data_IF_163248466751
#
_entry.id   IF_163248466751
#
_cell.length_a   1.000
_cell.length_b   1.000
_cell.length_c   1.000
_cell.angle_alpha   90.00
_cell.angle_beta   90.00
_cell.angle_gamma   90.00
#
_symmetry.space_group_name_H-M   'P 1'
#
loop_
_entity.id
_entity.type
_entity.pdbx_description
1 polymer ?
#
# COMPACT_ATOMS: atom_id res chain seq x y z
N UNK A 1 -6.98 -13.97 23.68
CA UNK A 1 -6.83 -13.79 22.22
C UNK A 1 -7.21 -13.22 21.40
N UNK A 2 -6.98 -12.01 20.64
CA UNK A 2 -7.63 -10.53 19.86
C UNK A 2 -8.78 -11.22 18.93
N UNK A 3 -9.55 -10.62 18.98
CA UNK A 3 -10.54 -11.44 17.80
C UNK A 3 -10.22 -10.40 16.48
N UNK A 4 -10.57 -11.25 15.26
CA UNK A 4 -10.17 -10.63 14.56
C UNK A 4 -10.43 -9.07 13.97
N UNK A 5 -10.15 -8.21 13.45
CA UNK A 5 -10.76 -6.82 13.04
C UNK A 5 -11.77 -6.89 12.18
N UNK A 6 -11.54 -7.53 11.23
CA UNK A 6 -12.24 -7.57 9.82
C UNK A 6 -12.84 -9.04 9.88
N UNK A 7 -13.76 -8.90 9.20
CA UNK A 7 -14.71 -10.23 9.07
C UNK A 7 -14.05 -10.07 7.00
N UNK A 8 -14.18 -11.77 6.73
CA UNK A 8 -14.16 -11.89 5.13
C UNK A 8 -14.95 -10.54 4.48
N UNK A 9 -16.04 -10.12 5.10
CA UNK A 9 -17.65 -9.72 4.11
C UNK A 9 -16.55 -8.65 4.30
N UNK A 10 -15.67 -8.05 5.06
CA UNK A 10 -15.18 -6.53 5.28
C UNK A 10 -14.14 -6.30 4.13
N UNK A 11 -13.47 -7.52 4.15
CA UNK A 11 -12.26 -7.12 3.47
C UNK A 11 -12.48 -7.13 1.75
N UNK A 12 -13.20 -7.88 1.73
CA UNK A 12 -13.69 -7.90 0.35
C UNK A 12 -14.83 -6.77 -0.48
N UNK A 13 -14.53 -5.54 0.77
CA UNK A 13 -15.40 -4.56 0.26
C UNK A 13 -14.69 -3.27 0.59
N UNK A 14 -14.63 -2.59 -0.25
CA UNK A 14 -14.23 -1.27 -0.49
C UNK A 14 -13.74 -0.88 -1.46
N UNK A 15 -12.44 0.16 -1.60
CA UNK A 15 -11.27 0.98 -2.68
C UNK A 15 -10.21 0.07 -2.29
N UNK A 16 -10.30 -0.37 -3.70
CA UNK A 16 -8.95 -1.11 -3.51
C UNK A 16 -8.23 -0.82 -4.12
N UNK A 17 -6.26 -0.33 -3.98
CA UNK A 17 -5.30 0.41 -4.48
C UNK A 17 -4.08 -0.91 -4.47
N UNK A 18 -4.18 -1.48 -5.62
CA UNK A 18 -2.75 -2.53 -5.47
C UNK A 18 -1.83 -1.52 -6.65
N UNK A 19 -0.59 -2.01 -5.97
CA UNK A 19 0.33 -0.92 -6.59
C UNK A 19 1.75 -1.72 -7.17
N UNK A 20 2.23 -2.00 -8.16
CA UNK A 20 3.59 -2.64 -8.61
C UNK A 20 4.68 -1.43 -8.27
N UNK A 21 5.24 -1.37 -8.01
CA UNK A 21 6.77 -1.08 -8.41
C UNK A 21 8.07 -1.62 -8.27
N UNK A 22 9.13 -1.47 -8.92
CA UNK A 22 10.07 -1.50 -9.12
C UNK A 22 11.44 -0.60 -8.80
N UNK A 23 11.71 -0.87 -7.64
CA UNK A 23 13.61 -0.17 -7.61
C UNK A 23 14.27 -0.35 -8.54
N UNK A 24 15.01 1.11 -8.56
CA UNK A 24 16.46 1.47 -9.10
C UNK A 24 17.46 0.08 -8.45
N UNK A 25 18.75 -0.21 -9.40
CA UNK A 25 19.37 -1.10 -9.31
C UNK A 25 19.45 -0.56 -8.05
N UNK A 26 20.46 -1.17 -6.53
CA UNK A 26 21.07 -0.67 -5.54
C UNK A 26 20.39 0.13 -4.28
N UNK A 27 18.84 0.27 -5.26
CA UNK A 27 18.17 0.91 -4.19
C UNK A 27 16.75 0.48 -3.26
N UNK A 28 16.74 -1.27 -3.45
CA UNK A 28 15.62 -2.12 -3.08
C UNK A 28 15.80 -1.61 -1.37
N UNK A 29 16.77 -1.68 -0.81
CA UNK A 29 16.81 -2.19 0.59
C UNK A 29 16.39 -0.69 0.84
N UNK A 30 16.63 0.96 0.39
CA UNK A 30 15.77 1.76 0.93
C UNK A 30 14.72 1.98 0.55
N UNK A 31 14.10 1.29 -0.25
CA UNK A 31 13.11 1.31 -0.91
C UNK A 31 11.82 0.37 -0.06
N UNK A 32 12.33 -0.79 0.32
CA UNK A 32 12.00 -1.87 1.23
C UNK A 32 11.63 -1.23 2.62
N UNK A 33 12.82 -0.58 3.15
CA UNK A 33 13.02 -0.21 4.68
C UNK A 33 11.89 1.19 4.78
N UNK A 34 11.29 2.23 3.72
CA UNK A 34 10.60 3.03 3.32
C UNK A 34 9.18 3.02 3.51
N UNK A 35 9.04 1.65 2.64
CA UNK A 35 7.66 0.89 2.90
C UNK A 35 7.32 0.62 4.41
N UNK A 36 7.97 -0.32 4.83
CA UNK A 36 8.29 -0.73 6.20
C UNK A 36 7.55 0.04 7.17
N UNK A 37 8.42 1.48 6.66
CA UNK A 37 8.01 2.35 8.00
C UNK A 37 6.57 3.19 7.70
N UNK A 38 6.10 3.12 6.44
CA UNK A 38 4.57 3.17 6.43
C UNK A 38 3.20 2.40 6.64
N UNK A 39 3.61 1.31 7.35
CA UNK A 39 2.34 0.84 7.34
C UNK A 39 1.80 1.00 8.71
N UNK A 40 2.58 1.18 9.97
CA UNK A 40 2.00 1.70 11.21
C UNK A 40 1.11 2.70 11.00
N UNK A 41 1.90 3.93 10.21
CA UNK A 41 1.22 5.27 10.45
C UNK A 41 0.05 5.28 9.18
N UNK A 42 -0.21 4.25 8.50
CA UNK A 42 -1.07 3.83 6.87
C UNK A 42 -2.23 3.38 7.69
N UNK A 43 -1.71 2.21 8.41
CA UNK A 43 -2.75 1.30 9.50
C UNK A 43 -3.63 1.92 10.56
N UNK A 44 -3.00 3.61 10.99
CA UNK A 44 -3.57 4.34 12.24
C UNK A 44 -4.84 5.13 11.18
N UNK A 45 -5.05 5.42 10.23
CA UNK A 45 -5.47 6.44 9.35
C UNK A 45 -6.92 5.61 9.26
N UNK A 46 -7.88 6.55 9.36
CA UNK A 46 -9.50 6.46 9.91
C UNK A 46 -9.99 5.83 8.44
N UNK A 47 -9.67 6.11 7.80
CA UNK A 47 -10.27 5.17 6.42
C UNK A 47 -9.29 4.05 5.44
N UNK A 48 -8.50 3.64 6.53
CA UNK A 48 -7.57 2.51 5.74
C UNK A 48 -8.04 1.36 6.69
N UNK A 49 -8.39 0.27 5.43
CA UNK A 49 -8.59 -1.20 5.98
C UNK A 49 -7.47 -1.91 6.15
N UNK A 50 -6.64 -1.95 4.98
CA UNK A 50 -5.53 -2.40 5.29
C UNK A 50 -4.66 -1.72 4.08
N UNK A 51 -3.19 -1.82 4.89
CA UNK A 51 -1.90 -1.60 3.93
C UNK A 51 -0.68 -2.28 4.04
N UNK A 52 -0.59 -3.36 2.97
CA UNK A 52 0.39 -4.94 2.80
C UNK A 52 1.36 -4.43 2.11
N UNK A 53 2.67 -4.11 2.58
CA UNK A 53 3.88 -3.90 1.15
C UNK A 53 4.29 -5.69 1.19
N UNK A 54 4.64 -6.09 0.17
CA UNK A 54 5.25 -7.38 -0.20
C UNK A 54 6.52 -7.46 -0.89
N UNK A 55 7.39 -7.99 -1.29
CA UNK A 55 8.36 -8.24 -1.46
C UNK A 55 8.56 -9.22 -2.60
N UNK A 56 8.91 -9.56 -4.03
CA UNK A 56 8.95 -10.30 -4.27
C UNK A 56 10.02 -11.70 -4.25
N UNK A 57 9.86 -12.98 -4.54
CA UNK A 57 10.89 -13.91 -3.94
C UNK A 57 11.83 -13.79 -5.14
N UNK A 58 11.55 -14.00 -5.85
CA UNK A 58 12.49 -13.97 -7.43
C UNK A 58 12.82 -12.57 -8.18
N UNK A 59 12.78 -11.45 -7.47
CA UNK A 59 13.16 -9.98 -7.87
C UNK A 59 13.06 -8.90 -6.68
N UNK A 60 14.59 -9.26 -6.04
CA UNK A 60 14.74 -8.11 -4.96
C UNK A 60 14.49 -6.77 -5.03
N UNK A 61 14.64 -6.37 -6.00
CA UNK A 61 13.82 -4.69 -6.13
C UNK A 61 12.38 -4.80 -6.54
N UNK A 62 11.52 -5.82 -6.56
CA UNK A 62 10.26 -6.02 -7.07
C UNK A 62 9.39 -6.23 -5.51
N UNK A 63 8.13 -4.98 -5.79
CA UNK A 63 7.52 -5.12 -4.42
C UNK A 63 6.00 -4.69 -5.08
N UNK A 64 5.10 -5.63 -4.18
CA UNK A 64 3.27 -5.28 -4.80
C UNK A 64 2.98 -4.59 -2.84
N UNK A 65 2.00 -3.65 -3.52
CA UNK A 65 1.48 -3.02 -1.93
C UNK A 65 -0.35 -3.16 -2.42
N UNK A 66 -0.65 -4.11 -1.64
CA UNK A 66 -1.88 -4.33 -1.42
C UNK A 66 -2.66 -3.20 -0.43
N UNK A 67 -3.68 -2.31 -0.69
CA UNK A 67 -4.20 -1.08 -0.02
C UNK A 67 -5.88 -1.32 -0.28
N UNK A 68 -5.97 -1.20 1.13
CA UNK A 68 -7.51 -1.54 0.86
C UNK A 68 -8.93 0.13 2.00
N UNK A 69 -9.38 0.79 0.84
CA UNK A 69 -10.01 1.81 1.79
C UNK A 69 -11.15 1.72 2.24
N UNK A 70 -11.93 2.70 3.25
CA UNK A 70 -13.34 2.18 2.98
C UNK A 70 -13.95 2.70 1.77
N UNK A 71 -13.27 3.72 0.89
CA UNK A 71 -13.73 4.67 0.23
C UNK A 71 -12.77 4.99 -0.22
N UNK A 72 -12.98 5.66 -1.56
CA UNK A 72 -12.40 6.48 -2.43
C UNK A 72 -11.85 7.85 -1.46
N UNK A 73 -12.50 8.37 -1.02
CA UNK A 73 -12.08 9.43 -0.14
C UNK A 73 -11.22 9.03 0.94
N UNK A 74 -11.04 7.62 1.70
CA UNK A 74 -10.27 7.38 2.25
C UNK A 74 -8.61 7.13 1.46
N UNK A 75 -8.64 6.79 0.58
CA UNK A 75 -7.74 6.83 -0.33
C UNK A 75 -7.02 8.46 -0.58
N UNK A 76 -7.83 9.09 -0.98
CA UNK A 76 -7.78 10.42 -0.86
C UNK A 76 -7.03 11.54 0.00
N UNK A 77 -7.77 11.18 1.06
CA UNK A 77 -7.13 11.70 2.41
C UNK A 77 -5.82 11.01 2.98
N UNK A 78 -5.36 9.68 2.96
CA UNK A 78 -4.22 9.04 2.35
C UNK A 78 -2.79 9.85 2.05
N UNK A 79 -3.29 10.21 0.39
CA UNK A 79 -2.42 10.80 -0.04
C UNK A 79 -1.95 12.62 0.27
N UNK A 80 -2.84 12.91 1.40
CA UNK A 80 -2.57 14.48 1.82
C UNK A 80 -1.74 14.08 3.45
N UNK A 81 -1.16 12.87 3.86
CA UNK A 81 -0.90 12.78 5.30
C UNK A 81 0.78 12.93 4.84
N UNK A 82 1.03 13.08 6.20
CA UNK A 82 2.61 14.05 5.90
C UNK A 82 3.63 12.42 5.29
N UNK A 83 3.07 11.52 6.16
CA UNK A 83 3.65 10.04 5.83
C UNK A 83 4.04 9.38 4.49
N UNK A 84 2.76 9.41 3.77
CA UNK A 84 2.62 9.77 2.36
C UNK A 84 3.48 10.52 1.75
N UNK A 85 3.48 11.99 1.87
CA UNK A 85 3.96 13.09 1.15
C UNK A 85 5.56 12.31 1.55
N UNK A 86 6.31 12.84 2.28
CA UNK A 86 7.86 12.30 2.45
C UNK A 86 7.95 11.00 2.09
N UNK A 87 7.49 9.84 2.13
CA UNK A 87 7.68 8.77 0.87
C UNK A 87 8.07 9.00 -0.15
N UNK A 88 6.84 9.83 -0.80
CA UNK A 88 6.63 9.97 -2.24
C UNK A 88 7.79 11.22 -2.57
N UNK A 89 8.06 12.44 -2.02
CA UNK A 89 8.90 12.83 -1.94
C UNK A 89 10.71 12.62 -1.55
N UNK A 90 10.83 11.22 -1.75
CA UNK A 90 12.23 10.94 -1.46
C UNK A 90 12.50 9.51 -1.66
N UNK A 91 11.42 8.73 -2.39
CA UNK A 91 11.18 7.49 -2.69
C UNK A 91 10.86 7.52 -3.84
N UNK A 92 10.08 8.17 -4.83
CA UNK A 92 10.12 7.94 -6.02
C UNK A 92 10.56 8.28 -7.33
N UNK A 93 11.76 8.96 -6.41
CA UNK A 93 12.82 9.16 -8.06
C UNK A 93 13.77 7.51 -7.39
N UNK A 94 13.58 6.72 -6.66
CA UNK A 94 14.79 5.56 -6.64
C UNK A 94 13.90 4.29 -7.18
N UNK A 95 12.26 4.72 -7.97
CA UNK A 95 11.72 3.73 -8.21
C UNK A 95 11.79 3.50 -10.16
N UNK A 96 12.44 2.69 -10.43
CA UNK A 96 12.38 2.08 -11.86
C UNK A 96 10.94 1.94 -12.65
N UNK A 97 10.01 1.63 -11.95
CA UNK A 97 9.01 1.26 -12.24
C UNK A 97 7.57 1.67 -10.97
N UNK A 98 6.52 2.26 -11.27
CA UNK A 98 5.64 2.36 -10.43
C UNK A 98 4.47 2.34 -10.99
N UNK A 99 3.36 1.41 -10.97
CA UNK A 99 2.01 0.92 -11.70
C UNK A 99 0.89 0.46 -10.91
N UNK A 100 0.12 1.53 -10.87
CA UNK A 100 -1.25 0.97 -10.22
C UNK A 100 -1.92 0.07 -11.22
N UNK A 101 -2.49 -1.49 -10.74
CA UNK A 101 -2.90 -2.46 -11.11
C UNK A 101 -4.69 -1.95 -11.08
N UNK A 102 -5.34 -1.60 -11.50
CA UNK A 102 -6.98 -2.06 -11.20
C UNK A 102 -7.58 -3.24 -10.97
N UNK A 103 -7.84 -3.31 -9.64
CA UNK A 103 -8.53 -4.00 -9.45
C UNK A 103 -9.90 -3.70 -8.15
N UNK A 104 -11.03 -4.28 -7.87
CA UNK A 104 -12.36 -4.36 -7.22
C UNK A 104 -12.19 -5.68 -6.25
N UNK A 105 -13.13 -5.80 -5.65
CA UNK A 105 -13.72 -6.39 -4.61
C UNK A 105 -14.53 -7.65 -5.71
N UNK A 106 -14.62 -8.89 -5.68
CA UNK A 106 -15.12 -9.65 -6.48
C UNK A 106 -16.18 -9.92 -6.03
N UNK A 107 -16.47 -9.58 -5.04
CA UNK A 107 -18.42 -10.14 -4.36
C UNK A 107 -18.93 -8.33 -4.24
N UNK A 108 -18.31 -7.66 -4.52
CA UNK A 108 -19.05 -6.37 -4.68
C UNK A 108 -19.80 -5.91 -5.82
N UNK A 109 -21.51 -5.73 -4.67
CA UNK A 109 -22.55 -5.59 -6.01
C UNK A 109 -22.40 -4.17 -6.62
#
# INVERSE_FOLDING_TARGET
MKAAKYAPADLNNGFVVAIEIVAKAGEEDAVGHALEMLIEPTMAEPGVKLFLPYRSPANSRAFFIFELYLNEQGWAAHQQTGHFKAFAGTMLQRLEKRERVPYVPYTAA
#
